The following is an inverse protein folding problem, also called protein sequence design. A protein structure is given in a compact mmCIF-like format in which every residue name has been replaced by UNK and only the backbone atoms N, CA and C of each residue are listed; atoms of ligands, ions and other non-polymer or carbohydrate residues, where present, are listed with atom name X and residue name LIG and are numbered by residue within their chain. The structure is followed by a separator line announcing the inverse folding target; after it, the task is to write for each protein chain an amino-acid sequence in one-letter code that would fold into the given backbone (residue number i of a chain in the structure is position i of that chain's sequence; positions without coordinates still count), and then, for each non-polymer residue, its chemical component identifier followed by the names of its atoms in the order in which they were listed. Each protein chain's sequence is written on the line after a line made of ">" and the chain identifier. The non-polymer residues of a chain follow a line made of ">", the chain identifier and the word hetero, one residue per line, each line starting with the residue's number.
data_IF_455077606842
#
_entry.id   IF_455077606842
#
_cell.length_a   1.000
_cell.length_b   1.000
_cell.length_c   1.000
_cell.angle_alpha   90.00
_cell.angle_beta   90.00
_cell.angle_gamma   90.00
#
_symmetry.space_group_name_H-M   'P 1'
#
loop_
_entity.id
_entity.type
_entity.pdbx_description
1 polymer ?
#
# COMPACT_ATOMS: atom_id res chain seq x y z
N UNK A 1 -16.58 -36.03 -40.73
CA UNK A 1 -15.86 -36.11 -39.54
C UNK A 1 -16.07 -35.21 -38.37
N UNK A 2 -17.53 -35.77 -37.59
CA UNK A 2 -17.75 -34.36 -36.35
C UNK A 2 -16.48 -34.87 -35.42
N UNK A 3 -15.69 -33.66 -35.53
CA UNK A 3 -14.83 -34.01 -34.00
C UNK A 3 -16.13 -33.64 -32.73
N UNK A 4 -16.09 -34.74 -31.88
CA UNK A 4 -16.33 -34.99 -30.43
C UNK A 4 -15.74 -34.12 -29.73
N UNK A 5 -15.89 -32.88 -29.54
CA UNK A 5 -15.59 -32.23 -28.50
C UNK A 5 -15.43 -32.86 -27.07
N UNK A 6 -15.12 -33.44 -26.41
CA UNK A 6 -14.80 -33.75 -25.34
C UNK A 6 -15.00 -32.56 -24.35
N UNK A 7 -15.95 -32.32 -23.47
CA UNK A 7 -16.27 -31.35 -22.39
C UNK A 7 -16.36 -31.76 -20.93
N UNK A 8 -15.63 -30.69 -20.16
CA UNK A 8 -15.83 -31.05 -18.46
C UNK A 8 -17.01 -30.62 -18.05
N UNK A 9 -17.67 -30.82 -16.89
CA UNK A 9 -18.22 -29.96 -15.82
C UNK A 9 -17.96 -29.08 -14.85
N UNK A 10 -18.50 -28.01 -14.87
CA UNK A 10 -17.49 -26.79 -14.44
C UNK A 10 -18.61 -25.76 -13.48
N UNK A 11 -18.31 -25.41 -12.72
CA UNK A 11 -19.40 -24.12 -11.92
C UNK A 11 -18.32 -22.88 -11.43
N UNK A 12 -18.75 -21.94 -11.96
CA UNK A 12 -18.25 -20.73 -11.59
C UNK A 12 -17.93 -20.27 -10.84
N UNK A 13 -16.71 -19.40 -10.31
CA UNK A 13 -16.68 -19.43 -8.67
C UNK A 13 -16.98 -17.86 -8.53
N UNK A 14 -17.45 -17.74 -9.33
CA UNK A 14 -18.18 -15.91 -9.00
C UNK A 14 -19.10 -16.17 -9.15
N UNK A 15 -19.92 -16.56 -9.85
CA UNK A 15 -21.53 -16.81 -9.79
C UNK A 15 -22.26 -17.94 -9.40
N UNK A 16 -21.14 -18.84 -8.97
CA UNK A 16 -21.99 -20.35 -8.86
C UNK A 16 -22.78 -20.84 -9.88
N UNK A 17 -23.09 -20.44 -10.96
CA UNK A 17 -23.70 -21.46 -11.86
C UNK A 17 -22.71 -22.20 -13.35
N UNK A 18 -23.41 -23.39 -13.01
CA UNK A 18 -22.73 -24.73 -13.37
C UNK A 18 -22.89 -24.37 -15.02
N UNK A 19 -21.72 -24.86 -15.73
CA UNK A 19 -21.29 -24.75 -17.49
C UNK A 19 -20.56 -25.61 -17.77
N UNK A 20 -20.44 -26.06 -19.21
CA UNK A 20 -19.66 -27.01 -19.88
C UNK A 20 -18.14 -26.21 -20.07
N UNK A 21 -16.83 -26.74 -19.85
CA UNK A 21 -16.15 -26.20 -20.49
C UNK A 21 -14.87 -26.89 -21.77
N UNK A 22 -14.91 -26.99 -22.71
CA UNK A 22 -14.20 -27.71 -23.82
C UNK A 22 -12.43 -28.17 -23.47
N UNK A 23 -12.47 -29.59 -23.13
CA UNK A 23 -11.13 -29.64 -22.88
C UNK A 23 -9.78 -29.07 -23.64
N UNK A 24 -8.94 -28.76 -22.70
CA UNK A 24 -7.66 -27.98 -23.22
C UNK A 24 -7.59 -26.55 -23.42
N UNK A 25 -8.94 -25.90 -23.27
CA UNK A 25 -9.34 -24.26 -22.74
C UNK A 25 -8.28 -24.37 -21.31
N UNK A 26 -7.15 -23.38 -20.93
CA UNK A 26 -6.96 -22.66 -19.90
C UNK A 26 -7.78 -21.86 -19.23
N UNK A 27 -8.70 -21.00 -19.86
CA UNK A 27 -9.56 -20.13 -19.54
C UNK A 27 -10.94 -20.39 -20.14
N UNK A 28 -12.41 -20.07 -19.79
CA UNK A 28 -13.58 -20.46 -20.15
C UNK A 28 -14.22 -18.90 -19.40
N UNK A 29 -15.01 -18.94 -20.18
CA UNK A 29 -15.88 -17.88 -20.13
C UNK A 29 -17.21 -18.21 -19.65
N UNK A 30 -17.66 -17.81 -18.53
CA UNK A 30 -18.90 -18.05 -17.76
C UNK A 30 -20.22 -17.58 -18.63
N UNK A 31 -21.59 -18.65 -19.43
CA UNK A 31 -22.34 -18.42 -19.61
C UNK A 31 -23.01 -17.26 -18.97
N UNK A 32 -23.39 -17.55 -17.41
CA UNK A 32 -24.37 -16.63 -16.70
C UNK A 32 -23.92 -15.17 -16.73
N UNK A 33 -22.75 -14.93 -16.12
CA UNK A 33 -22.28 -13.41 -15.64
C UNK A 33 -20.77 -12.93 -16.44
N UNK A 34 -20.68 -13.72 -17.58
CA UNK A 34 -19.70 -13.36 -18.95
C UNK A 34 -18.37 -13.00 -18.35
N UNK A 35 -17.70 -13.24 -17.36
CA UNK A 35 -16.58 -13.37 -16.74
C UNK A 35 -16.00 -14.73 -17.10
N UNK A 36 -14.35 -14.18 -17.92
CA UNK A 36 -13.24 -15.15 -18.00
C UNK A 36 -12.74 -15.53 -16.34
N UNK A 37 -13.24 -17.05 -16.11
CA UNK A 37 -12.80 -17.98 -15.02
C UNK A 37 -11.48 -18.88 -15.60
N UNK A 38 -10.29 -19.08 -14.58
CA UNK A 38 -9.80 -20.24 -15.08
C UNK A 38 -10.32 -21.63 -14.98
N UNK A 39 -10.12 -22.10 -16.31
CA UNK A 39 -11.21 -23.77 -16.49
C UNK A 39 -10.65 -24.74 -15.00
N UNK A 40 -9.04 -25.19 -14.91
CA UNK A 40 -8.97 -25.50 -13.91
C UNK A 40 -9.50 -25.25 -12.51
N UNK A 41 -9.61 -24.17 -11.95
CA UNK A 41 -10.06 -23.89 -11.27
C UNK A 41 -11.88 -24.26 -10.97
N UNK A 42 -12.68 -23.73 -12.23
CA UNK A 42 -14.19 -24.28 -12.09
C UNK A 42 -14.58 -25.49 -12.24
N UNK A 43 -13.66 -26.59 -12.82
CA UNK A 43 -13.70 -27.89 -12.54
C UNK A 43 -13.63 -28.44 -11.34
N UNK A 44 -12.51 -27.93 -10.88
CA UNK A 44 -12.36 -28.38 -9.18
C UNK A 44 -13.47 -28.07 -8.37
N UNK A 45 -13.62 -26.87 -8.98
CA UNK A 45 -15.41 -26.39 -8.12
C UNK A 45 -16.23 -26.95 -8.29
N UNK A 46 -16.20 -27.55 -9.27
CA UNK A 46 -17.62 -28.63 -9.83
C UNK A 46 -17.32 -30.35 -8.95
N UNK A 47 -16.05 -30.53 -9.29
CA UNK A 47 -16.01 -32.18 -9.10
C UNK A 47 -15.92 -32.04 -7.07
N UNK A 48 -15.48 -31.01 -6.74
CA UNK A 48 -15.60 -30.83 -5.37
C UNK A 48 -17.10 -30.73 -4.64
N UNK A 49 -18.22 -30.44 -5.41
CA UNK A 49 -19.23 -30.58 -5.16
C UNK A 49 -20.15 -32.16 -5.05
N UNK A 50 -19.48 -32.75 -6.38
CA UNK A 50 -19.85 -34.03 -6.80
C UNK A 50 -19.13 -35.07 -6.32
N UNK A 51 -17.60 -34.99 -5.65
CA UNK A 51 -17.42 -36.23 -5.57
C UNK A 51 -17.62 -36.54 -4.43
N UNK A 52 -18.26 -37.85 -3.86
CA UNK A 52 -18.98 -38.60 -2.84
C UNK A 52 -17.94 -39.70 -3.21
N UNK A 53 -16.57 -39.69 -1.77
CA UNK A 53 -15.73 -40.47 -0.94
C UNK A 53 -14.52 -40.67 -0.63
N UNK A 54 -14.23 -40.31 0.23
CA UNK A 54 -13.46 -41.65 0.79
C UNK A 54 -11.74 -41.23 0.80
N UNK A 55 -10.73 -40.23 2.20
CA UNK A 55 -9.47 -40.45 2.10
C UNK A 55 -8.94 -39.68 3.03
N UNK A 56 -9.29 -40.23 4.35
CA UNK A 56 -8.88 -39.08 5.44
C UNK A 56 -9.29 -37.94 6.05
N UNK A 57 -10.15 -37.80 7.03
CA UNK A 57 -10.81 -36.91 7.07
C UNK A 57 -10.33 -35.18 7.40
N UNK A 58 -9.81 -34.87 6.73
CA UNK A 58 -8.72 -33.61 6.92
C UNK A 58 -9.95 -32.59 6.42
N UNK A 59 -10.24 -31.56 7.66
CA UNK A 59 -11.24 -30.61 7.27
C UNK A 59 -11.12 -30.09 6.25
N UNK A 60 -11.30 -30.21 4.98
CA UNK A 60 -11.21 -29.16 3.89
C UNK A 60 -12.83 -27.92 3.76
N UNK A 61 -12.35 -26.84 3.82
CA UNK A 61 -13.15 -25.98 3.57
C UNK A 61 -14.00 -25.19 2.69
N UNK A 62 -14.92 -25.79 2.41
CA UNK A 62 -15.65 -25.40 0.82
C UNK A 62 -16.63 -24.40 1.31
N UNK A 63 -17.38 -23.84 -0.14
CA UNK A 63 -18.18 -22.42 -0.23
C UNK A 63 -18.27 -21.75 0.94
N UNK A 64 -18.54 -21.77 1.55
CA UNK A 64 -19.01 -20.47 2.82
C UNK A 64 -18.25 -20.55 3.64
N UNK A 65 -17.56 -21.45 4.23
CA UNK A 65 -16.42 -21.45 4.88
C UNK A 65 -15.22 -21.45 4.49
N UNK A 66 -14.65 -21.81 3.08
CA UNK A 66 -13.67 -21.03 2.49
C UNK A 66 -13.85 -19.57 2.83
N UNK A 67 -14.85 -19.00 2.38
CA UNK A 67 -15.04 -17.59 1.77
C UNK A 67 -15.04 -17.07 3.86
N UNK A 68 -15.45 -17.76 4.62
CA UNK A 68 -15.04 -17.25 6.06
C UNK A 68 -13.31 -17.35 6.59
N UNK A 69 -12.92 -18.11 6.14
CA UNK A 69 -11.21 -18.90 6.25
C UNK A 69 -10.91 -17.60 5.66
N UNK A 70 -10.92 -16.79 3.82
CA UNK A 70 -10.20 -15.93 4.11
C UNK A 70 -10.92 -14.51 5.23
N UNK A 71 -11.72 -14.08 5.57
CA UNK A 71 -12.00 -13.03 6.32
C UNK A 71 -11.21 -13.32 7.69
N UNK A 72 -11.09 -14.31 7.98
CA UNK A 72 -10.27 -14.72 9.42
C UNK A 72 -8.79 -14.52 9.03
N UNK A 73 -8.47 -15.07 8.01
CA UNK A 73 -7.11 -14.91 7.57
C UNK A 73 -6.47 -12.76 7.59
N UNK A 74 -7.61 -12.11 6.49
CA UNK A 74 -7.51 -10.84 6.81
C UNK A 74 -7.56 -10.07 8.32
N UNK A 75 -8.75 -10.92 9.38
CA UNK A 75 -8.27 -10.11 10.47
C UNK A 75 -6.90 -10.91 11.30
N UNK A 76 -6.95 -12.09 11.00
CA UNK A 76 -5.05 -11.99 11.91
C UNK A 76 -4.20 -11.34 10.89
N UNK A 77 -3.61 -11.39 9.75
CA UNK A 77 -2.86 -9.98 9.76
C UNK A 77 -3.39 -8.51 9.66
N UNK A 78 -4.74 -8.26 10.17
CA UNK A 78 -4.70 -7.10 10.59
C UNK A 78 -4.14 -6.97 12.22
N UNK A 79 -4.78 -8.12 12.80
CA UNK A 79 -4.19 -8.19 14.31
C UNK A 79 -3.16 -8.00 14.46
N UNK A 80 -1.80 -8.88 13.54
CA UNK A 80 -0.77 -8.91 13.57
C UNK A 80 0.14 -7.73 13.42
N UNK A 81 -0.59 -6.70 12.74
CA UNK A 81 0.02 -5.26 12.33
C UNK A 81 -0.63 -4.57 13.68
N UNK A 82 -1.41 -5.02 14.19
CA UNK A 82 -1.13 -4.12 15.77
C UNK A 82 -0.61 -4.84 17.12
N UNK A 83 0.20 -5.76 16.56
CA UNK A 83 0.74 -6.62 17.36
C UNK A 83 0.06 -7.21 18.58
N UNK A 84 -0.92 -7.26 18.65
CA UNK A 84 -2.23 -8.11 19.38
C UNK A 84 -2.18 -9.43 19.04
N UNK A 85 -0.62 -10.22 19.17
CA UNK A 85 -0.17 -11.96 19.04
C UNK A 85 -1.75 -12.66 19.54
N UNK A 86 -2.09 -12.52 20.58
CA UNK A 86 -3.15 -13.65 21.84
C UNK A 86 -4.29 -13.57 20.80
N UNK A 87 -5.15 -12.28 19.90
CA UNK A 87 -5.98 -12.19 19.83
C UNK A 87 -6.00 -13.18 18.50
N UNK A 88 -4.75 -12.75 17.59
CA UNK A 88 -4.44 -13.36 16.50
C UNK A 88 -4.28 -14.41 16.60
N UNK A 89 -3.80 -15.26 17.79
CA UNK A 89 -3.61 -16.53 17.88
C UNK A 89 -5.18 -17.16 17.74
N UNK A 90 -6.11 -16.38 18.94
CA UNK A 90 -7.26 -16.97 18.58
C UNK A 90 -8.02 -16.97 16.93
N UNK A 91 -7.88 -16.24 16.75
CA UNK A 91 -8.72 -15.84 15.30
C UNK A 91 -7.80 -17.24 14.07
N UNK A 92 -6.71 -17.20 14.52
CA UNK A 92 -5.92 -18.70 13.83
C UNK A 92 -7.03 -20.10 14.01
N UNK A 93 -7.47 -20.23 15.93
CA UNK A 93 -7.77 -21.20 15.99
C UNK A 93 -8.82 -21.39 15.47
N UNK A 94 -9.84 -20.27 15.32
CA UNK A 94 -10.85 -20.43 14.57
C UNK A 94 -11.37 -20.67 13.51
N UNK A 95 -9.85 -20.25 11.89
CA UNK A 95 -9.70 -20.82 11.01
C UNK A 95 -9.40 -22.11 10.51
N UNK A 96 -8.27 -22.53 11.97
CA UNK A 96 -7.77 -23.82 11.70
C UNK A 96 -9.01 -24.90 12.27
N UNK A 97 -10.44 -24.32 12.96
CA UNK A 97 -11.92 -25.07 13.10
C UNK A 97 -11.82 -25.40 11.55
N UNK A 98 -12.21 -24.72 10.60
CA UNK A 98 -12.63 -24.59 9.71
C UNK A 98 -12.10 -25.49 8.84
N UNK A 99 -10.47 -25.30 8.39
CA UNK A 99 -10.13 -25.92 7.84
C UNK A 99 -8.43 -26.46 7.83
N UNK A 100 -8.10 -27.69 7.92
CA UNK A 100 -6.63 -28.07 8.03
C UNK A 100 -6.04 -28.12 6.69
N UNK A 101 -6.21 -28.21 5.69
CA UNK A 101 -5.63 -28.03 4.11
C UNK A 101 -4.95 -26.70 3.81
N UNK A 102 -5.59 -25.68 4.32
CA UNK A 102 -5.65 -24.55 3.54
C UNK A 102 -4.01 -23.98 4.82
N UNK A 103 -2.68 -23.92 3.59
CA UNK A 103 -1.19 -23.33 4.07
C UNK A 103 -1.14 -22.27 4.15
N UNK A 104 -2.03 -21.60 4.16
CA UNK A 104 -2.30 -19.76 4.43
C UNK A 104 -2.34 -19.82 5.78
N UNK A 105 -3.79 -20.73 5.91
CA UNK A 105 -3.55 -20.84 7.73
C UNK A 105 -2.31 -20.70 8.74
N UNK A 106 -1.89 -22.13 8.28
CA UNK A 106 -0.70 -22.61 8.76
C UNK A 106 0.35 -21.15 8.23
N UNK A 107 0.60 -20.96 7.18
CA UNK A 107 1.73 -19.45 7.28
C UNK A 107 0.91 -18.25 8.26
N UNK A 108 -0.01 -18.45 8.37
CA UNK A 108 -0.37 -17.08 9.75
C UNK A 108 -0.22 -17.54 10.97
N UNK A 109 -0.27 -18.43 11.46
CA UNK A 109 0.53 -18.98 12.47
C UNK A 109 2.07 -19.21 12.74
N UNK A 110 2.76 -19.48 11.56
CA UNK A 110 4.10 -18.72 11.52
C UNK A 110 4.16 -17.65 11.68
N UNK A 111 3.57 -16.49 11.16
CA UNK A 111 3.55 -15.68 11.42
C UNK A 111 3.81 -14.86 13.12
N UNK A 112 2.39 -15.28 13.31
CA UNK A 112 2.11 -15.06 14.57
C UNK A 112 3.45 -15.44 15.74
N UNK A 113 3.90 -16.98 15.66
CA UNK A 113 4.70 -17.68 16.50
C UNK A 113 6.15 -16.78 16.17
N UNK A 114 6.65 -16.03 15.18
CA UNK A 114 7.80 -15.50 15.01
C UNK A 114 7.55 -13.91 15.23
N UNK A 115 6.22 -13.42 15.84
CA UNK A 115 6.24 -12.04 15.73
C UNK A 115 6.18 -11.34 14.75
N UNK A 116 5.67 -12.13 13.49
CA UNK A 116 6.06 -11.08 11.94
C UNK A 116 7.62 -11.32 11.78
N UNK A 117 7.74 -12.52 11.77
CA UNK A 117 8.98 -12.59 11.70
C UNK A 117 10.57 -11.93 12.05
N UNK A 118 10.02 -11.46 13.12
CA UNK A 118 11.05 -10.93 14.57
C UNK A 118 12.24 -11.68 15.05
N UNK A 119 11.10 -12.36 15.98
CA UNK A 119 11.31 -13.49 16.95
C UNK A 119 12.44 -14.29 15.95
N UNK A 120 13.64 -14.86 16.16
CA UNK A 120 14.24 -15.57 15.85
C UNK A 120 14.78 -16.87 16.45
N UNK A 121 14.44 -17.12 18.36
CA UNK A 121 14.71 -17.65 18.93
C UNK A 121 13.67 -18.77 19.06
N UNK A 122 12.35 -18.21 18.28
CA UNK A 122 10.81 -19.27 18.20
C UNK A 122 11.26 -20.62 17.47
N UNK A 123 10.83 -21.23 17.93
CA UNK A 123 11.07 -23.25 17.31
C UNK A 123 10.16 -23.72 16.72
N UNK A 124 8.50 -23.44 17.52
CA UNK A 124 7.19 -24.02 17.42
C UNK A 124 6.87 -23.45 16.03
N UNK A 125 7.21 -22.55 15.69
CA UNK A 125 7.00 -22.01 14.06
C UNK A 125 7.04 -23.31 13.48
N UNK A 126 8.09 -24.25 13.79
CA UNK A 126 8.97 -25.18 12.78
C UNK A 126 7.82 -26.28 12.42
N UNK A 127 7.02 -26.79 13.59
CA UNK A 127 5.56 -27.45 13.41
C UNK A 127 4.82 -27.08 12.14
N UNK A 128 4.33 -25.39 12.02
CA UNK A 128 3.73 -24.85 11.39
C UNK A 128 4.46 -24.43 10.15
N UNK A 129 5.09 -24.58 9.45
CA UNK A 129 5.88 -23.98 8.22
C UNK A 129 5.85 -25.79 7.40
N UNK A 130 6.21 -26.86 8.30
CA UNK A 130 6.14 -27.72 7.29
C UNK A 130 5.02 -28.41 7.60
N UNK A 131 3.67 -27.75 7.85
CA UNK A 131 2.60 -28.39 7.97
C UNK A 131 1.98 -27.60 6.86
N UNK A 132 2.26 -26.16 6.61
CA UNK A 132 2.34 -25.33 5.39
C UNK A 132 2.57 -26.28 4.23
N UNK A 133 4.06 -26.58 4.23
CA UNK A 133 4.49 -27.06 3.16
C UNK A 133 3.97 -28.27 2.74
N UNK A 134 3.24 -29.34 3.83
CA UNK A 134 3.23 -30.57 3.55
C UNK A 134 1.29 -30.32 2.57
N UNK A 135 0.49 -29.31 2.82
CA UNK A 135 -0.28 -28.77 2.47
C UNK A 135 -0.49 -28.34 0.77
N UNK A 136 0.46 -27.57 0.82
CA UNK A 136 0.67 -26.26 -0.58
C UNK A 136 1.11 -27.28 -1.67
N UNK A 137 0.53 -27.06 -2.75
CA UNK A 137 0.45 -27.50 -4.05
C UNK A 137 1.95 -26.87 -4.98
N UNK A 138 2.89 -27.14 -5.51
CA UNK A 138 4.72 -26.97 -6.21
C UNK A 138 4.49 -25.43 -6.54
N UNK A 139 3.45 -24.69 -6.61
CA UNK A 139 3.90 -23.32 -7.30
C UNK A 139 3.34 -22.52 -5.72
N UNK A 140 2.79 -22.63 -4.75
CA UNK A 140 2.60 -22.49 -3.57
C UNK A 140 3.35 -22.59 -2.76
N UNK A 141 3.99 -23.55 -2.63
CA UNK A 141 5.71 -23.93 -2.04
C UNK A 141 6.27 -22.99 -2.79
N UNK A 142 7.13 -22.39 -3.65
CA UNK A 142 7.54 -21.55 -3.66
C UNK A 142 7.57 -20.15 -3.43
N UNK A 143 6.21 -19.64 -3.17
CA UNK A 143 5.40 -18.87 -2.13
C UNK A 143 6.03 -18.80 -1.09
N UNK A 144 5.79 -20.10 -0.36
CA UNK A 144 6.29 -20.19 0.80
C UNK A 144 7.74 -20.11 1.52
N UNK A 145 8.36 -20.36 0.43
CA UNK A 145 9.76 -20.57 0.58
C UNK A 145 10.48 -18.84 0.28
N UNK A 146 9.71 -18.34 -0.64
CA UNK A 146 9.96 -16.97 -0.87
C UNK A 146 9.69 -15.91 0.40
N UNK A 147 8.88 -16.45 1.13
CA UNK A 147 8.58 -15.70 2.13
C UNK A 147 8.99 -16.09 3.39
N UNK A 148 9.30 -17.31 3.45
CA UNK A 148 10.04 -17.83 4.49
C UNK A 148 11.63 -17.51 4.33
N UNK A 149 12.16 -17.74 3.27
CA UNK A 149 14.07 -17.89 2.96
C UNK A 149 14.44 -16.82 3.92
N UNK A 150 14.18 -15.23 3.92
CA UNK A 150 14.61 -14.07 4.33
C UNK A 150 15.09 -14.71 6.11
N UNK A 151 14.07 -14.98 6.43
CA UNK A 151 13.87 -14.99 7.85
C UNK A 151 14.81 -16.67 8.50
N UNK A 152 14.81 -17.62 7.13
CA UNK A 152 15.48 -18.74 7.94
C UNK A 152 16.81 -18.17 7.75
N UNK A 153 17.38 -17.46 7.05
CA UNK A 153 18.80 -16.80 6.87
C UNK A 153 19.05 -16.13 7.94
N UNK A 154 18.57 -15.11 8.18
CA UNK A 154 18.61 -14.26 9.59
C UNK A 154 18.88 -15.16 10.72
N UNK A 155 17.89 -15.95 10.84
CA UNK A 155 18.21 -16.90 12.06
C UNK A 155 19.76 -17.93 12.19
N UNK A 156 20.08 -18.19 10.78
CA UNK A 156 21.64 -18.66 11.18
C UNK A 156 22.42 -17.72 11.08
N UNK A 157 22.40 -16.50 11.19
CA UNK A 157 23.71 -15.75 11.31
C UNK A 157 24.26 -15.36 12.83
N UNK A 158 25.18 -14.93 12.85
CA UNK A 158 25.33 -15.32 14.53
C UNK A 158 25.20 -13.52 14.52
N UNK A 159 25.07 -13.12 16.01
CA UNK A 159 24.49 -11.63 16.40
C UNK A 159 25.29 -10.87 15.75
N UNK A 160 26.74 -10.76 15.55
CA UNK A 160 27.34 -9.95 15.04
C UNK A 160 27.30 -9.81 13.78
N UNK A 161 27.17 -11.28 12.48
CA UNK A 161 26.26 -11.13 11.44
C UNK A 161 25.14 -10.43 11.38
N UNK A 162 24.01 -10.61 12.24
CA UNK A 162 22.80 -10.12 12.15
C UNK A 162 22.99 -8.80 12.35
N UNK A 163 23.95 -8.08 13.02
CA UNK A 163 24.29 -6.65 12.98
C UNK A 163 24.75 -6.13 11.88
N UNK A 164 25.80 -6.88 11.33
CA UNK A 164 26.64 -6.49 10.04
C UNK A 164 25.51 -6.42 9.13
N UNK A 165 23.97 -7.37 8.61
CA UNK A 165 23.02 -7.19 7.76
C UNK A 165 22.29 -6.21 8.37
N UNK A 166 21.76 -5.81 9.55
CA UNK A 166 20.91 -4.92 10.02
C UNK A 166 21.73 -3.35 9.08
N UNK A 167 22.82 -3.37 9.78
CA UNK A 167 23.51 -2.12 9.04
C UNK A 167 23.50 -2.27 7.89
N UNK A 168 24.12 -2.91 7.42
CA UNK A 168 24.02 -2.69 5.46
C UNK A 168 22.54 -3.08 5.06
N UNK A 169 21.45 -2.96 5.49
CA UNK A 169 20.24 -3.42 5.13
C UNK A 169 20.16 -1.71 5.19
N UNK A 170 19.99 -1.31 6.42
CA UNK A 170 20.03 0.37 6.80
C UNK A 170 20.34 1.41 5.86
N UNK A 171 22.02 0.94 5.12
CA UNK A 171 22.36 1.75 4.35
C UNK A 171 22.01 1.54 3.28
N UNK A 172 21.58 0.86 3.09
CA UNK A 172 21.12 0.65 1.15
C UNK A 172 19.33 1.19 1.40
N UNK A 173 18.82 0.80 2.62
CA UNK A 173 17.70 1.92 2.39
C UNK A 173 17.46 2.97 2.61
N UNK A 174 18.56 3.91 2.90
CA UNK A 174 18.92 4.97 3.18
C UNK A 174 19.68 6.00 2.02
N UNK A 175 20.48 4.83 1.27
CA UNK A 175 21.07 5.15 0.21
C UNK A 175 20.16 5.20 -1.23
N UNK A 176 19.06 4.01 -0.60
CA UNK A 176 17.92 4.62 -1.61
C UNK A 176 16.80 5.67 -1.93
N UNK A 177 16.33 6.10 -0.76
CA UNK A 177 15.66 7.21 -0.14
C UNK A 177 16.16 8.31 -0.60
N UNK A 178 17.46 8.68 -0.04
CA UNK A 178 18.91 9.89 -0.71
C UNK A 178 18.77 10.02 -2.37
N UNK A 179 18.84 8.93 -2.65
CA UNK A 179 18.91 8.91 -4.85
C UNK A 179 17.40 9.15 -4.57
N UNK A 180 15.95 8.60 -4.26
CA UNK A 180 14.98 9.36 -4.78
C UNK A 180 14.91 10.31 -5.06
N UNK A 181 15.03 10.95 -3.46
CA UNK A 181 14.73 12.45 -3.33
C UNK A 181 15.99 13.23 -4.04
N UNK A 182 17.09 13.11 -4.45
CA UNK A 182 18.01 14.24 -4.98
C UNK A 182 17.47 14.05 -6.25
N UNK A 183 16.74 12.62 -7.06
CA UNK A 183 16.12 12.79 -8.15
C UNK A 183 15.46 14.05 -8.58
N UNK A 184 14.05 13.75 -7.49
CA UNK A 184 12.89 14.87 -6.88
C UNK A 184 13.41 16.44 -7.57
N UNK A 185 14.47 16.77 -6.42
CA UNK A 185 14.86 18.18 -6.02
C UNK A 185 14.93 19.28 -7.24
N UNK A 186 15.75 18.99 -8.35
CA UNK A 186 15.56 19.69 -9.12
C UNK A 186 13.91 19.89 -10.35
N UNK A 187 12.90 18.85 -9.82
CA UNK A 187 11.52 19.48 -10.11
C UNK A 187 10.98 19.96 -9.63
N UNK A 188 11.17 19.88 -8.21
CA UNK A 188 9.97 20.51 -7.33
C UNK A 188 11.02 22.14 -6.90
N UNK A 189 12.03 22.19 -6.98
CA UNK A 189 12.72 23.55 -6.78
C UNK A 189 12.07 24.19 -8.43
N UNK A 190 12.09 23.54 -9.67
CA UNK A 190 11.72 24.80 -10.59
C UNK A 190 10.03 24.48 -10.63
N UNK A 191 9.20 23.62 -9.82
CA UNK A 191 8.00 23.79 -9.37
C UNK A 191 7.74 25.14 -8.18
N UNK A 192 8.40 24.98 -7.34
CA UNK A 192 8.89 26.41 -6.04
C UNK A 192 8.45 27.95 -7.25
N UNK A 193 9.92 27.47 -7.80
CA UNK A 193 10.42 28.98 -9.11
C UNK A 193 8.76 29.39 -9.80
N UNK A 194 8.24 28.73 -10.10
CA UNK A 194 7.15 28.79 -10.71
C UNK A 194 6.28 29.39 -10.35
N UNK A 195 5.97 28.70 -8.70
CA UNK A 195 5.12 29.03 -7.80
C UNK A 195 4.90 30.31 -7.45
N UNK A 196 5.94 30.45 -7.23
CA UNK A 196 6.67 32.21 -6.56
C UNK A 196 6.10 33.13 -7.69
N UNK A 197 6.62 32.76 -8.73
CA UNK A 197 5.99 33.82 -9.85
C UNK A 197 4.33 33.60 -10.21
N UNK A 198 3.91 32.56 -10.14
CA UNK A 198 2.36 32.82 -10.20
C UNK A 198 1.38 33.44 -9.38
N UNK A 199 1.75 33.51 -8.10
CA UNK A 199 1.52 33.88 -6.80
C UNK A 199 1.54 35.69 -6.99
N UNK A 200 2.18 35.98 -7.82
CA UNK A 200 2.41 37.19 -8.31
C UNK A 200 1.51 37.72 -9.08
N UNK A 201 1.54 37.26 -10.49
CA UNK A 201 0.99 36.95 -12.30
C UNK A 201 -0.16 37.03 -11.69
N UNK A 202 -0.83 36.10 -11.05
CA UNK A 202 -2.21 36.19 -10.89
C UNK A 202 -3.43 36.94 -10.55
N UNK A 203 -2.77 37.53 -9.43
CA UNK A 203 -4.54 39.11 -9.15
C UNK A 203 -3.79 39.97 -10.28
N UNK A 204 -2.82 40.23 -10.85
CA UNK A 204 -2.04 41.31 -11.65
C UNK A 204 -2.84 40.99 -12.87
N UNK A 205 -3.44 39.89 -13.06
CA UNK A 205 -3.72 39.37 -14.45
C UNK A 205 -5.32 39.60 -14.02
N UNK A 206 -6.07 39.26 -12.94
CA UNK A 206 -7.25 39.29 -12.39
C UNK A 206 -7.58 40.87 -12.43
N UNK A 207 -6.97 41.55 -11.43
CA UNK A 207 -7.40 43.32 -11.51
C UNK A 207 -7.30 43.58 -12.91
N UNK A 208 -6.52 43.36 -14.04
CA UNK A 208 -5.97 44.35 -15.13
C UNK A 208 -7.55 43.52 -15.85
N UNK A 209 -7.91 42.29 -15.76
CA UNK A 209 -8.87 42.02 -16.58
C UNK A 209 -10.59 42.62 -16.25
N UNK A 210 -10.44 42.72 -14.69
CA UNK A 210 -11.49 43.02 -14.39
C UNK A 210 -11.71 45.06 -15.39
N UNK A 211 -10.26 45.32 -14.73
CA UNK A 211 -10.33 47.16 -15.12
C UNK A 211 -10.35 47.34 -16.35
N UNK A 212 -10.34 45.96 -18.01
CA UNK A 212 -10.54 46.35 -19.06
C UNK A 212 -11.72 46.22 -19.38
N UNK A 213 -12.53 44.80 -18.49
CA UNK A 213 -14.04 44.45 -19.01
C UNK A 213 -14.80 45.96 -18.61
N UNK A 214 -14.65 46.28 -17.45
CA UNK A 214 -15.27 48.08 -16.85
C UNK A 214 -15.03 48.94 -17.81
N UNK A 215 -14.11 49.19 -17.83
CA UNK A 215 -13.97 50.15 -18.66
C UNK A 215 -14.43 50.20 -20.21
N UNK A 216 -14.46 48.92 -20.57
CA UNK A 216 -14.95 48.79 -22.03
C UNK A 216 -16.71 48.62 -22.04
N UNK A 217 -17.40 48.83 -20.53
CA UNK A 217 -18.88 48.38 -20.41
C UNK A 217 -19.10 49.82 -20.30
N UNK A 218 -18.30 51.24 -20.24
CA UNK A 218 -18.62 52.48 -20.09
C UNK A 218 -18.19 53.19 -21.18
N UNK A 219 -17.86 52.77 -22.29
CA UNK A 219 -17.32 53.47 -23.96
C UNK A 219 -17.79 52.74 -25.22
N UNK A 220 -18.71 53.04 -25.78
CA UNK A 220 -19.17 52.38 -26.42
C UNK A 220 -18.51 51.28 -28.27
N UNK A 221 -17.42 52.35 -28.25
CA UNK A 221 -16.47 51.97 -29.62
C UNK A 221 -15.66 50.88 -29.07
N UNK A 222 -15.55 50.45 -27.52
CA UNK A 222 -14.25 49.99 -27.03
C UNK A 222 -15.49 48.54 -25.87
N UNK A 223 -16.96 48.22 -26.99
CA UNK A 223 -17.40 46.85 -26.24
C UNK A 223 -16.78 45.59 -26.79
N UNK A 224 -15.96 45.88 -27.87
CA UNK A 224 -15.17 44.59 -28.24
C UNK A 224 -14.17 44.21 -27.71
N UNK A 225 -13.39 44.94 -26.65
CA UNK A 225 -12.67 44.79 -25.65
C UNK A 225 -12.76 44.09 -24.23
N UNK A 226 -14.33 43.98 -23.84
CA UNK A 226 -14.66 43.11 -22.69
C UNK A 226 -14.54 42.05 -23.29
N UNK A 227 -14.12 41.52 -24.27
CA UNK A 227 -14.01 39.60 -24.17
C UNK A 227 -12.27 39.67 -24.32
N UNK A 228 -11.46 40.18 -24.46
CA UNK A 228 -10.14 40.30 -24.22
C UNK A 228 -10.10 40.32 -22.46
N UNK A 229 -10.62 41.51 -22.17
CA UNK A 229 -10.45 41.28 -20.71
C UNK A 229 -11.14 39.76 -19.97
N UNK A 230 -11.92 39.50 -20.20
CA UNK A 230 -12.56 38.28 -19.77
C UNK A 230 -11.25 37.09 -20.09
N UNK A 231 -10.94 37.32 -21.15
CA UNK A 231 -9.90 36.05 -21.49
C UNK A 231 -8.61 36.19 -20.31
N UNK A 232 -7.97 37.42 -20.34
CA UNK A 232 -7.28 38.05 -18.69
C UNK A 232 -7.42 37.42 -17.72
N UNK A 233 -8.71 37.59 -17.66
CA UNK A 233 -9.25 37.15 -15.82
C UNK A 233 -9.23 35.38 -16.57
N UNK A 234 -9.64 34.94 -17.00
CA UNK A 234 -9.45 33.22 -17.00
C UNK A 234 -7.78 32.91 -17.13
N UNK A 235 -7.28 33.73 -17.45
CA UNK A 235 -5.88 33.44 -17.39
C UNK A 235 -5.38 33.62 -16.02
N UNK A 236 -5.89 34.28 -15.44
CA UNK A 236 -5.33 34.83 -13.66
C UNK A 236 -6.17 33.52 -13.36
N UNK A 237 -6.98 33.27 -13.29
CA UNK A 237 -7.95 32.17 -12.44
C UNK A 237 -7.18 30.87 -12.78
N UNK A 238 -6.25 30.63 -14.64
CA UNK A 238 -5.50 29.24 -14.45
C UNK A 238 -4.51 29.28 -13.34
N UNK A 239 -3.68 30.40 -13.52
CA UNK A 239 -2.76 31.22 -12.85
C UNK A 239 -2.65 30.78 -11.45
N UNK A 240 -4.04 31.35 -10.74
CA UNK A 240 -4.38 31.15 -9.52
C UNK A 240 -4.18 29.10 -8.99
N UNK A 241 -5.34 28.94 -9.85
CA UNK A 241 -5.82 27.26 -9.96
C UNK A 241 -4.28 26.28 -9.76
N UNK A 242 -3.54 26.73 -10.73
CA UNK A 242 -2.05 26.05 -10.59
C UNK A 242 -0.91 26.42 -9.82
N UNK A 243 -1.21 27.87 -9.04
CA UNK A 243 -0.44 27.49 -8.33
C UNK A 243 -1.21 27.59 -6.62
N UNK A 244 -2.50 27.36 -6.54
CA UNK A 244 -3.29 26.13 -5.48
C UNK A 244 -3.23 24.89 -5.02
N UNK A 245 -3.17 24.25 -6.66
CA UNK A 245 -2.58 22.60 -6.34
C UNK A 245 -0.99 22.35 -6.19
N UNK A 246 -0.49 23.03 -6.71
CA UNK A 246 0.87 23.00 -6.17
C UNK A 246 1.90 23.28 -4.91
N UNK A 247 0.95 24.64 -4.67
CA UNK A 247 1.56 25.18 -3.05
C UNK A 247 1.60 23.70 -2.05
N UNK A 248 0.70 22.83 -1.59
CA UNK A 248 0.43 21.66 -1.18
C UNK A 248 1.93 20.40 -1.24
N UNK A 249 1.85 20.28 -2.72
CA UNK A 249 2.43 19.26 -3.22
C UNK A 249 4.31 20.10 -2.89
N UNK A 250 4.21 21.47 -2.64
CA UNK A 250 5.69 21.93 -2.50
C UNK A 250 5.99 22.19 -0.77
N UNK A 251 4.56 22.19 -0.24
CA UNK A 251 5.14 22.23 1.56
C UNK A 251 5.52 20.44 2.21
N UNK A 252 4.22 19.75 0.90
CA UNK A 252 4.70 18.75 1.22
C UNK A 252 6.43 17.86 1.11
N UNK A 253 6.29 17.92 -0.26
CA UNK A 253 7.92 17.57 -0.38
C UNK A 253 8.99 18.10 0.11
N UNK A 254 8.99 18.96 0.34
CA UNK A 254 9.90 20.09 1.52
C UNK A 254 9.30 19.74 2.81
N UNK A 255 8.76 19.27 3.52
CA UNK A 255 8.83 18.48 4.42
C UNK A 255 9.47 17.21 4.65
N UNK A 256 8.83 16.41 3.51
CA UNK A 256 9.98 14.98 3.87
C UNK A 256 11.43 15.50 3.53
N UNK A 257 11.85 16.45 2.97
CA UNK A 257 13.83 16.42 2.57
C UNK A 257 13.93 16.87 4.33
N UNK A 258 12.89 17.97 5.12
CA UNK A 258 13.50 18.45 6.28
C UNK A 258 13.17 17.34 7.17
N UNK A 259 12.78 16.05 7.03
CA UNK A 259 12.53 14.94 7.81
C UNK A 259 13.48 13.97 7.90
N UNK A 260 14.51 14.34 6.28
CA UNK A 260 14.90 13.67 6.08
C UNK A 260 16.31 13.87 6.20
N UNK A 261 16.54 15.23 6.21
CA UNK A 261 17.78 15.83 7.19
C UNK A 261 17.64 15.76 8.59
N UNK A 262 16.34 16.08 9.58
CA UNK A 262 16.27 15.79 10.87
C UNK A 262 17.09 14.28 11.01
N UNK A 263 16.32 13.33 10.72
CA UNK A 263 16.71 12.04 10.65
C UNK A 263 17.99 11.69 10.45
N UNK A 264 18.78 11.90 9.75
CA UNK A 264 20.19 12.28 8.74
C UNK A 264 20.99 12.73 10.38
N UNK A 265 20.67 13.51 10.88
CA UNK A 265 21.43 14.73 11.79
C UNK A 265 21.38 13.90 12.86
N UNK A 266 20.05 12.49 13.14
CA UNK A 266 20.08 11.90 14.81
C UNK A 266 20.68 10.51 14.40
N UNK A 267 21.24 10.29 15.65
CA UNK A 267 22.29 8.65 15.64
C UNK A 267 20.94 8.13 16.30
N UNK A 268 20.36 7.57 14.92
CA UNK A 268 19.22 6.44 15.51
C UNK A 268 19.86 4.99 15.26
N UNK A 269 19.21 4.12 15.93
CA UNK A 269 19.69 2.40 15.86
C UNK A 269 19.43 2.24 14.49
N UNK A 270 19.95 1.23 13.50
CA UNK A 270 20.07 0.40 12.53
C UNK A 270 18.77 -0.26 12.12
N UNK A 271 18.00 -0.67 13.18
CA UNK A 271 16.45 -1.02 13.30
C UNK A 271 15.40 -0.06 13.04
N UNK A 272 15.52 1.36 13.80
CA UNK A 272 14.91 2.53 13.96
C UNK A 272 15.34 3.26 12.36
N UNK A 273 16.30 3.34 12.13
CA UNK A 273 16.44 4.00 10.96
C UNK A 273 16.23 3.83 9.67
N UNK A 274 16.30 2.28 9.57
CA UNK A 274 15.52 1.05 8.23
C UNK A 274 14.46 1.10 8.40
N UNK A 275 13.70 1.18 9.18
CA UNK A 275 12.04 1.42 9.46
C UNK A 275 11.59 3.25 8.81
N UNK A 276 12.28 4.09 9.80
CA UNK A 276 11.89 5.36 9.19
C UNK A 276 12.17 5.59 7.78
N UNK A 277 13.73 5.20 7.35
CA UNK A 277 13.49 5.33 6.01
C UNK A 277 13.04 4.54 4.84
N UNK A 278 11.99 3.76 5.48
CA UNK A 278 11.10 2.48 4.35
C UNK A 278 9.65 3.22 4.75
N UNK A 279 9.26 3.97 5.60
CA UNK A 279 8.09 4.59 5.50
C UNK A 279 8.58 6.21 4.70
N UNK A 280 9.41 6.67 4.93
CA UNK A 280 9.77 7.85 4.02
C UNK A 280 10.15 7.39 2.59
N UNK A 281 10.45 6.59 2.26
CA UNK A 281 10.38 5.87 1.10
C UNK A 281 8.98 5.37 0.53
N UNK A 282 8.17 5.43 1.22
CA UNK A 282 6.90 4.52 0.75
C UNK A 282 6.47 6.23 -0.21
N UNK A 283 6.73 7.23 0.90
CA UNK A 283 6.25 8.89 0.66
C UNK A 283 7.26 9.60 -0.90
N UNK A 284 7.82 9.45 -0.98
CA UNK A 284 9.01 9.49 -1.70
C UNK A 284 8.49 8.84 -3.27
N UNK A 285 8.08 7.66 -2.94
CA UNK A 285 7.24 6.95 -4.34
C UNK A 285 6.10 7.76 -4.78
N UNK A 286 5.15 8.33 -3.93
CA UNK A 286 4.38 8.85 -4.37
C UNK A 286 4.13 9.97 -4.82
N UNK A 287 5.16 10.67 -4.56
CA UNK A 287 5.63 11.91 -4.93
C UNK A 287 6.48 11.90 -6.28
N UNK A 288 7.37 10.80 -6.85
CA UNK A 288 7.71 10.12 -8.17
C UNK A 288 6.58 9.74 -9.46
N UNK A 289 5.30 9.52 -8.42
CA UNK A 289 4.55 9.13 -9.40
C UNK A 289 3.32 10.71 -9.37
N UNK A 290 3.99 11.95 -8.80
CA UNK A 290 3.32 12.96 -9.37
C UNK A 290 1.63 13.01 -8.63
N UNK A 291 1.74 12.02 -7.29
CA UNK A 291 0.24 11.61 -7.07
C UNK A 291 -0.03 13.49 -5.95
N UNK A 292 -1.32 13.48 -6.29
CA UNK A 292 -2.06 14.27 -5.18
C UNK A 292 -1.30 14.20 -4.14
N UNK A 293 -1.08 15.21 -3.11
CA UNK A 293 -1.12 15.57 -1.64
C UNK A 293 -2.27 14.67 -0.68
N UNK A 294 -3.79 14.93 -1.17
CA UNK A 294 -4.72 13.85 -0.92
C UNK A 294 -4.89 12.81 -0.70
N UNK A 295 -3.86 12.13 -1.87
CA UNK A 295 -3.60 10.57 -2.06
C UNK A 295 -2.61 10.39 -1.41
N UNK A 296 -2.05 10.80 -0.42
CA UNK A 296 -0.96 10.45 0.01
C UNK A 296 -1.03 10.38 1.53
N UNK A 297 -2.34 10.74 2.00
CA UNK A 297 -2.47 10.53 3.85
C UNK A 297 -2.59 9.46 4.80
N UNK A 298 -3.22 8.37 4.00
CA UNK A 298 -2.91 7.30 4.46
C UNK A 298 -1.27 6.44 4.63
N UNK A 299 -0.43 7.07 3.89
CA UNK A 299 1.34 6.80 3.87
C UNK A 299 2.05 7.85 4.76
N UNK A 300 1.07 9.19 5.11
CA UNK A 300 1.59 10.00 5.93
C UNK A 300 1.30 9.96 7.12
N UNK A 301 0.49 9.63 7.22
CA UNK A 301 -0.46 8.97 8.78
C UNK A 301 0.74 7.45 9.32
N UNK A 302 0.65 6.76 8.39
CA UNK A 302 1.32 5.39 8.89
C UNK A 302 2.88 5.87 9.08
N UNK A 303 3.48 7.33 8.50
CA UNK A 303 4.76 7.87 8.54
C UNK A 303 4.76 8.03 10.23
N UNK A 304 3.73 9.21 10.30
CA UNK A 304 3.50 9.62 11.88
C UNK A 304 2.94 8.49 12.76
N UNK A 305 2.23 7.93 12.84
CA UNK A 305 1.90 6.59 13.72
C UNK A 305 3.17 5.73 14.61
N UNK A 306 4.10 5.50 13.09
CA UNK A 306 6.12 5.58 13.25
C UNK A 306 6.37 6.09 14.30
N UNK A 307 5.95 7.09 13.94
CA UNK A 307 6.91 8.54 14.73
C UNK A 307 6.55 8.62 16.19
N UNK A 308 5.55 8.44 16.26
CA UNK A 308 4.58 8.41 17.72
C UNK A 308 5.05 7.46 18.46
N UNK A 309 5.51 6.52 17.82
CA UNK A 309 5.75 4.87 18.71
C UNK A 309 6.80 4.49 19.10
N UNK A 310 7.68 5.78 18.06
CA UNK A 310 9.11 6.15 18.67
C UNK A 310 9.28 6.91 19.72
N UNK A 311 8.34 7.41 20.18
CA UNK A 311 8.42 8.81 21.69
C UNK A 311 9.79 9.20 21.75
N UNK A 312 10.34 9.76 20.61
CA UNK A 312 11.66 10.53 20.58
C UNK A 312 10.90 12.06 20.48
N UNK A 313 11.48 13.09 21.97
CA UNK A 313 10.73 14.35 21.73
C UNK A 313 11.47 15.19 20.74
N UNK A 314 12.37 14.92 20.51
CA UNK A 314 12.84 15.71 19.21
C UNK A 314 12.42 15.27 18.16
N UNK A 315 11.63 14.53 17.36
CA UNK A 315 10.65 14.03 16.28
C UNK A 315 9.75 14.44 16.61
N UNK A 316 8.88 14.41 17.91
CA UNK A 316 7.81 15.38 18.36
C UNK A 316 7.85 16.41 17.79
N UNK A 317 8.92 16.97 18.35
CA UNK A 317 8.52 18.62 18.23
C UNK A 317 9.29 19.02 16.54
N UNK A 318 9.79 18.64 15.93
CA UNK A 318 9.93 18.33 14.61
C UNK A 318 8.66 18.24 14.02
N UNK A 319 8.11 17.10 14.03
CA UNK A 319 6.44 17.11 13.78
C UNK A 319 5.40 18.32 13.71
N UNK A 320 5.16 18.63 14.85
CA UNK A 320 4.78 19.89 15.44
C UNK A 320 5.12 21.16 14.10
N UNK A 321 6.57 20.89 14.50
CA UNK A 321 6.90 22.58 13.94
C UNK A 321 6.50 22.75 12.24
N UNK A 322 7.16 21.84 11.74
CA UNK A 322 6.99 21.16 10.52
C UNK A 322 5.52 21.97 9.81
N UNK A 323 5.16 22.77 8.28
CA UNK A 323 4.38 23.13 8.44
C UNK A 323 3.53 22.14 7.09
N UNK A 324 4.13 20.69 7.24
CA UNK A 324 3.42 20.20 6.44
C UNK A 324 2.79 18.78 7.08
N UNK A 325 3.57 18.27 8.17
CA UNK A 325 3.33 17.51 9.09
C UNK A 325 2.44 17.54 10.65
N UNK A 326 2.50 18.79 11.04
CA UNK A 326 1.72 19.28 11.55
C UNK A 326 0.41 19.00 11.67
N UNK A 327 -0.01 19.13 10.37
CA UNK A 327 -1.77 19.74 9.96
C UNK A 327 -2.22 17.93 9.74
N UNK A 328 -1.28 16.84 10.51
CA UNK A 328 -1.53 15.58 10.47
C UNK A 328 -1.53 15.15 12.43
N UNK A 329 -0.89 15.84 13.22
CA UNK A 329 -0.62 15.56 14.60
C UNK A 329 -1.74 16.46 15.42
N UNK A 330 -3.13 15.99 15.62
CA UNK A 330 -3.63 16.93 16.58
C UNK A 330 -3.17 17.27 18.13
N UNK A 331 -3.07 18.90 18.07
CA UNK A 331 -2.79 19.25 19.07
C UNK A 331 -4.06 18.76 20.15
N UNK A 332 -3.44 17.50 20.88
CA UNK A 332 -4.63 17.25 22.15
C UNK A 332 -5.05 18.45 22.87
N UNK A 333 -6.48 18.52 22.82
CA UNK A 333 -7.12 20.26 23.54
C UNK A 333 -6.61 19.83 25.01
N UNK A 334 -5.58 20.93 24.96
CA UNK A 334 -5.40 20.95 26.68
C UNK A 334 -6.82 21.38 27.02
N UNK A 335 -7.50 20.68 27.66
CA UNK A 335 -8.45 21.15 28.84
C UNK A 335 -8.70 22.42 29.58
N UNK A 336 -9.16 23.28 29.10
CA UNK A 336 -9.36 24.26 29.66
C UNK A 336 -11.00 24.65 30.33
#
# INVERSE_FOLDING_TARGET
>A
MEEIKQTLKARCPLCGTDFEIEVGKIKAVCPSCEQEVQSSMAVKYYESLNDNGAGVEAKEAHGEDYHKVNMLLDEIYGLIEMEEWERAEDKFNEALDLTETDYRVFMSMVAIKTKNYTDLNDEEHKHFINRAIACADPDQKKQIVQTYKPYYQKKNFTAEELQIYSTEEAKFKKKKLEKGLKNMIPEYMAMEKRNKVFLVLFPIFIVLGIAVVTLSCFIDDLKWMSIVGAVVVIVGYLLFRSWFLNRDKIRAFNGLLDLYDFVDSKDYNETVLGALCTHMQKLCDKFSENAPTVSMGDVTTALIDYVITLSDDGMNKFMLSDKYFSQFVAEGEEDK
#
